data_IF_695293721789
#
_entry.id   IF_695293721789
#
_cell.length_a   1.000
_cell.length_b   1.000
_cell.length_c   1.000
_cell.angle_alpha   90.00
_cell.angle_beta   90.00
_cell.angle_gamma   90.00
#
_symmetry.space_group_name_H-M   'P 1'
#
loop_
_entity.id
_entity.type
_entity.pdbx_description
1 polymer ?
#
# COMPACT_ATOMS: atom_id res chain seq x y z
N UNK A 1 15.12 12.35 16.80
CA UNK A 1 15.36 12.07 14.87
C UNK A 1 15.94 12.51 14.29
N UNK A 2 17.06 12.19 13.46
CA UNK A 2 17.76 12.31 12.09
C UNK A 2 16.56 12.59 11.56
N UNK A 3 16.63 13.49 10.24
CA UNK A 3 15.38 14.01 9.09
C UNK A 3 16.47 13.11 8.07
N UNK A 4 15.11 11.84 8.15
CA UNK A 4 15.98 11.14 6.82
C UNK A 4 16.28 11.94 5.26
N UNK A 5 17.25 11.54 4.66
CA UNK A 5 17.84 12.25 3.63
C UNK A 5 17.53 11.28 2.06
N UNK A 6 16.48 11.99 1.39
CA UNK A 6 16.37 11.65 0.26
C UNK A 6 16.66 12.29 -1.09
N UNK A 7 17.00 11.16 -1.94
CA UNK A 7 17.03 12.07 -3.59
C UNK A 7 16.06 12.81 -4.16
N UNK A 8 16.20 13.97 -4.74
CA UNK A 8 15.03 15.04 -4.99
C UNK A 8 15.48 15.00 -6.21
N UNK A 9 14.50 15.36 -7.13
CA UNK A 9 13.94 15.20 -8.50
C UNK A 9 13.35 16.53 -8.97
N UNK A 10 13.66 16.79 -10.88
CA UNK A 10 13.20 17.64 -11.15
C UNK A 10 11.88 17.14 -11.84
N UNK A 11 10.57 17.52 -12.35
CA UNK A 11 9.66 17.13 -12.63
C UNK A 11 9.62 16.20 -14.34
N UNK A 12 10.54 15.54 -14.52
CA UNK A 12 11.13 14.74 -15.41
C UNK A 12 12.10 13.92 -15.40
N UNK A 13 12.12 13.70 -13.78
CA UNK A 13 12.72 12.97 -12.96
C UNK A 13 14.02 13.03 -12.92
N UNK A 14 14.67 14.17 -13.76
CA UNK A 14 16.38 13.92 -13.60
C UNK A 14 16.49 14.45 -12.58
N UNK A 15 17.89 14.08 -11.30
CA UNK A 15 18.31 14.03 -10.14
C UNK A 15 18.75 15.82 -9.87
N UNK A 16 18.41 16.33 -9.12
CA UNK A 16 18.52 17.72 -8.48
C UNK A 16 19.77 17.77 -7.10
N UNK A 17 19.70 16.36 -6.80
CA UNK A 17 20.91 16.14 -5.01
C UNK A 17 20.13 15.92 -3.90
N UNK A 18 20.39 15.90 -3.23
CA UNK A 18 19.93 15.20 -1.90
C UNK A 18 19.13 16.65 -0.87
N UNK A 19 17.78 16.27 -0.33
CA UNK A 19 17.76 17.14 0.66
C UNK A 19 17.08 16.12 1.85
N UNK A 20 16.73 17.18 3.06
CA UNK A 20 15.80 16.49 4.04
C UNK A 20 14.33 16.13 4.23
N UNK A 21 13.98 15.07 4.26
CA UNK A 21 12.42 14.76 4.11
C UNK A 21 11.51 15.79 4.62
N UNK A 22 11.87 16.52 5.48
CA UNK A 22 11.23 17.77 6.19
C UNK A 22 11.24 19.00 5.10
N UNK A 23 12.49 19.45 4.67
CA UNK A 23 12.77 20.02 3.66
C UNK A 23 12.47 19.73 2.54
N UNK A 24 12.13 18.80 1.79
CA UNK A 24 11.59 18.09 0.47
C UNK A 24 9.96 18.34 0.44
N UNK A 25 9.36 17.90 1.75
CA UNK A 25 7.98 18.39 1.70
C UNK A 25 7.49 19.98 2.00
N UNK A 26 8.07 20.69 2.80
CA UNK A 26 8.09 21.69 3.07
C UNK A 26 8.35 22.80 1.83
N UNK A 27 9.39 22.46 0.66
CA UNK A 27 9.57 22.96 -0.22
C UNK A 27 8.69 22.31 -1.83
N UNK A 28 8.30 20.84 -1.71
CA UNK A 28 7.57 20.12 -2.32
C UNK A 28 8.60 19.76 -3.47
N UNK A 29 9.59 19.68 -3.38
CA UNK A 29 10.46 18.74 -3.95
C UNK A 29 10.24 17.19 -4.44
N UNK A 30 10.47 17.14 -5.76
CA UNK A 30 9.62 15.45 -6.04
C UNK A 30 11.03 14.81 -5.73
N UNK A 31 10.32 13.54 -5.23
CA UNK A 31 11.34 12.29 -4.38
C UNK A 31 10.25 10.93 -5.04
N UNK A 32 11.43 9.52 -4.80
CA UNK A 32 10.56 8.60 -5.23
C UNK A 32 10.00 7.61 -3.83
N UNK A 33 8.64 7.45 -3.98
CA UNK A 33 8.60 6.88 -3.05
C UNK A 33 7.85 5.70 -3.31
N UNK A 34 8.25 4.02 -2.50
CA UNK A 34 8.15 2.82 -2.65
C UNK A 34 6.47 2.26 -2.00
N UNK A 35 5.49 2.02 -3.08
CA UNK A 35 4.40 1.47 -2.58
C UNK A 35 4.00 0.17 -2.99
N UNK A 36 3.65 -0.60 -2.13
CA UNK A 36 3.25 -2.31 -2.10
C UNK A 36 1.75 -2.61 -1.52
N UNK A 37 1.10 -2.67 -2.35
CA UNK A 37 -0.04 -3.62 -2.19
C UNK A 37 0.13 -4.89 -1.90
N UNK A 38 -0.26 -5.74 -1.03
CA UNK A 38 -0.16 -7.25 -0.65
C UNK A 38 -1.39 -7.69 -0.91
N UNK A 39 -1.79 -8.97 -1.24
CA UNK A 39 -2.78 -9.38 -1.99
C UNK A 39 -2.69 -11.04 -1.15
N UNK A 40 -4.19 -11.82 -0.74
CA UNK A 40 -3.78 -12.77 -0.61
C UNK A 40 -5.13 -14.16 -1.52
N UNK A 41 -4.92 -14.84 -1.36
CA UNK A 41 -5.81 -15.81 -1.87
C UNK A 41 -6.06 -16.99 -1.09
N UNK A 42 -7.52 -16.97 -0.65
CA UNK A 42 -8.40 -17.76 0.22
C UNK A 42 -9.53 -18.58 -0.42
N UNK A 43 -9.87 -19.31 0.11
CA UNK A 43 -10.58 -20.46 -0.17
C UNK A 43 -10.45 -21.18 -1.60
N UNK A 44 -8.97 -21.86 -1.64
CA UNK A 44 -8.33 -22.60 -2.92
C UNK A 44 -9.10 -21.90 -4.02
N UNK A 45 -8.85 -20.23 -3.61
CA UNK A 45 -8.57 -19.73 -4.83
C UNK A 45 -10.06 -18.71 -5.44
N UNK A 46 -11.22 -19.23 -4.53
CA UNK A 46 -12.37 -18.75 -4.94
C UNK A 46 -12.47 -17.02 -4.06
N UNK A 47 -11.97 -16.69 -3.16
CA UNK A 47 -11.81 -15.49 -2.42
C UNK A 47 -10.14 -15.03 -2.71
N UNK A 48 -10.37 -13.66 -3.10
CA UNK A 48 -9.50 -12.86 -2.92
C UNK A 48 -9.44 -11.71 -2.63
N UNK A 49 -8.41 -11.43 -1.67
CA UNK A 49 -8.45 -10.25 -0.58
C UNK A 49 -7.25 -9.00 -0.94
N UNK A 50 -7.33 -7.73 -1.00
CA UNK A 50 -6.53 -6.78 -0.91
C UNK A 50 -6.36 -6.01 0.30
N UNK A 51 -4.92 -5.95 1.06
CA UNK A 51 -4.64 -6.01 2.37
C UNK A 51 -4.61 -4.43 1.85
N UNK A 52 -5.42 -3.70 3.42
CA UNK A 52 -5.16 -2.06 3.63
C UNK A 52 -4.47 -1.62 5.04
N UNK A 53 -3.80 -0.87 4.86
CA UNK A 53 -3.37 -0.02 6.26
C UNK A 53 -4.11 1.07 6.62
N UNK A 54 -4.06 1.04 7.99
CA UNK A 54 -5.35 2.67 8.58
C UNK A 54 -3.87 2.86 8.96
N UNK A 55 -3.75 4.35 8.36
CA UNK A 55 -2.58 5.13 8.71
C UNK A 55 -2.43 5.99 10.13
N UNK A 56 -1.55 5.54 11.49
CA UNK A 56 -1.61 5.95 12.51
C UNK A 56 -1.96 7.49 12.88
N UNK A 57 -2.14 8.12 14.01
CA UNK A 57 -3.00 9.33 14.62
C UNK A 57 -1.53 10.75 14.32
N UNK A 58 -0.53 10.21 14.33
CA UNK A 58 0.92 11.28 14.52
C UNK A 58 0.99 11.19 12.84
N UNK A 59 0.30 10.58 11.89
CA UNK A 59 0.98 10.65 10.35
C UNK A 59 0.33 11.82 9.96
N UNK A 60 1.41 12.67 9.03
CA UNK A 60 1.64 14.07 8.94
C UNK A 60 0.51 14.27 7.79
N UNK A 61 0.38 13.41 7.00
CA UNK A 61 -0.79 13.53 5.75
C UNK A 61 -1.81 12.64 6.02
N UNK A 62 -3.47 12.78 5.88
CA UNK A 62 -4.57 11.55 6.18
C UNK A 62 -4.45 10.63 7.61
N UNK A 63 -3.95 11.27 8.99
CA UNK A 63 -3.88 10.54 9.74
C UNK A 63 -5.38 9.30 10.11
N UNK A 64 -5.34 8.39 10.42
CA UNK A 64 -6.46 7.40 10.41
C UNK A 64 -7.39 6.80 9.19
N UNK A 65 -7.02 7.49 7.92
CA UNK A 65 -7.33 6.73 6.59
C UNK A 65 -6.72 5.61 6.63
N UNK A 66 -7.72 4.84 5.80
CA UNK A 66 -6.79 3.13 5.03
C UNK A 66 -5.94 4.00 3.81
N UNK A 67 -5.13 3.11 3.44
CA UNK A 67 -3.88 3.37 2.83
C UNK A 67 -3.26 2.15 1.89
N UNK A 68 -2.44 2.10 1.49
CA UNK A 68 -1.64 0.98 0.61
C UNK A 68 -1.21 0.39 2.15
N UNK A 69 -0.97 -1.14 1.33
CA UNK A 69 -0.53 -2.43 2.31
C UNK A 69 0.62 -1.64 2.93
N UNK A 70 1.94 -1.39 2.31
CA UNK A 70 3.01 -0.42 3.41
C UNK A 70 3.58 0.44 2.01
N UNK A 71 3.85 1.71 2.24
CA UNK A 71 4.36 2.76 2.01
C UNK A 71 5.10 3.39 2.74
N UNK A 72 6.75 3.71 2.16
CA UNK A 72 7.42 4.50 2.57
C UNK A 72 8.13 5.50 1.47
N UNK A 73 9.42 6.18 1.61
CA UNK A 73 10.51 7.15 0.91
C UNK A 73 11.42 6.41 0.74
N UNK A 74 11.89 5.98 -0.69
CA UNK A 74 13.50 6.15 -0.63
C UNK A 74 14.66 6.52 -0.17
N UNK A 75 15.30 6.04 0.25
CA UNK A 75 16.58 7.10 1.24
C UNK A 75 17.53 7.34 0.17
N UNK A 76 18.37 8.21 -0.08
CA UNK A 76 19.28 8.87 -1.09
C UNK A 76 20.54 8.03 -0.72
N UNK A 77 20.28 7.44 -2.11
CA UNK A 77 21.02 6.11 -2.65
C UNK A 77 20.46 4.99 -2.74
N UNK A 78 19.30 4.78 -2.12
CA UNK A 78 18.85 3.28 -2.53
C UNK A 78 18.13 2.93 -3.68
N UNK A 79 18.39 1.89 -4.23
CA UNK A 79 18.22 1.19 -5.52
C UNK A 79 16.81 0.77 -5.59
N UNK A 80 16.02 0.71 -6.33
CA UNK A 80 14.50 0.18 -6.20
C UNK A 80 14.46 -0.96 -6.06
N UNK A 81 15.29 -1.57 -5.24
CA UNK A 81 15.10 -3.30 -4.89
C UNK A 81 15.06 -3.03 -2.61
N UNK A 82 15.46 -2.04 -2.14
CA UNK A 82 16.12 -1.39 -1.36
C UNK A 82 14.36 -1.12 -0.33
N UNK A 83 13.48 -0.26 -1.53
CA UNK A 83 12.41 0.14 -1.51
C UNK A 83 11.56 -1.17 -0.33
N UNK A 84 11.65 -2.89 -0.81
CA UNK A 84 11.04 -3.53 0.15
C UNK A 84 10.97 -3.80 1.69
N UNK A 85 12.22 -2.80 2.21
CA UNK A 85 12.35 -2.88 3.53
C UNK A 85 11.45 -2.00 4.39
N UNK A 86 10.37 -1.24 3.73
CA UNK A 86 9.34 -0.25 4.01
C UNK A 86 8.24 -1.68 4.70
N UNK A 87 8.10 -3.18 3.93
CA UNK A 87 7.47 -3.61 4.30
C UNK A 87 7.73 -4.29 5.20
N UNK A 88 8.46 -4.21 5.49
CA UNK A 88 9.19 -5.09 7.24
C UNK A 88 9.02 -4.22 7.95
N UNK A 89 9.43 -3.29 8.21
CA UNK A 89 9.76 -1.84 8.92
C UNK A 89 8.13 -1.29 9.21
N UNK A 90 7.02 -0.95 8.55
CA UNK A 90 5.69 -1.42 8.70
C UNK A 90 5.08 -2.03 8.95
N UNK A 91 4.74 -3.44 8.52
CA UNK A 91 4.41 -4.73 8.91
C UNK A 91 4.76 -6.37 9.30
N UNK A 92 6.35 -6.03 9.75
CA UNK A 92 6.81 -6.73 10.21
C UNK A 92 7.24 -7.99 9.48
N UNK A 93 7.27 -7.98 8.09
CA UNK A 93 7.69 -9.45 7.51
C UNK A 93 7.81 -9.23 6.67
N UNK A 94 8.97 -10.24 6.45
CA UNK A 94 10.29 -10.10 4.88
C UNK A 94 9.18 -10.65 3.99
N UNK A 95 9.67 -9.92 2.84
CA UNK A 95 9.21 -10.27 1.28
C UNK A 95 10.33 -10.11 0.62
N UNK A 96 10.71 -11.32 -0.38
CA UNK A 96 11.69 -10.41 -1.21
C UNK A 96 11.35 -9.69 -2.45
N UNK A 97 12.25 -8.71 -2.67
CA UNK A 97 11.81 -7.75 -3.89
C UNK A 97 11.63 -8.97 -5.12
N UNK A 98 12.09 -9.95 -5.61
CA UNK A 98 11.78 -10.81 -6.71
C UNK A 98 10.30 -11.46 -6.42
N UNK A 99 10.00 -11.45 -5.71
CA UNK A 99 8.99 -11.97 -5.81
C UNK A 99 7.49 -10.92 -5.65
N UNK A 100 7.67 -9.54 -6.05
CA UNK A 100 6.87 -8.10 -6.50
C UNK A 100 6.98 -8.40 -7.71
N UNK A 101 5.62 -7.94 -8.04
CA UNK A 101 5.21 -7.29 -9.83
C UNK A 101 5.10 -5.61 -9.38
N UNK A 102 5.93 -5.44 -10.27
CA UNK A 102 5.93 -3.80 -10.86
C UNK A 102 4.66 -3.76 -11.95
N UNK A 103 3.77 -2.47 -11.20
CA UNK A 103 2.64 -1.79 -11.66
C UNK A 103 2.66 -0.79 -12.02
N UNK A 104 4.59 -0.03 -12.10
CA UNK A 104 4.89 0.97 -12.77
C UNK A 104 4.77 2.10 -12.10
N UNK A 105 5.41 3.40 -12.73
CA UNK A 105 5.30 4.87 -11.46
C UNK A 105 4.66 5.55 -11.95
N UNK A 106 4.00 6.67 -10.97
CA UNK A 106 2.64 7.45 -10.83
C UNK A 106 3.65 8.59 -10.32
N UNK A 107 2.94 9.68 -10.63
CA UNK A 107 3.03 10.82 -10.44
C UNK A 107 2.35 11.27 -8.88
N UNK A 108 2.81 11.61 -7.94
CA UNK A 108 0.87 11.93 -6.91
C UNK A 108 1.53 13.40 -6.33
N UNK A 109 0.80 13.61 -6.24
CA UNK A 109 0.95 15.10 -5.30
C UNK A 109 -0.50 14.87 -4.06
N UNK A 110 0.06 15.47 -2.99
CA UNK A 110 -0.54 15.76 -1.45
C UNK A 110 -0.30 17.09 -1.03
N UNK A 111 -1.30 17.87 -0.41
CA UNK A 111 -1.12 19.06 0.05
C UNK A 111 -2.16 19.30 1.35
N UNK A 112 -1.33 19.12 2.54
CA UNK A 112 -1.63 19.24 3.64
C UNK A 112 -0.91 20.67 4.82
N UNK A 113 -1.50 21.75 5.30
CA UNK A 113 -1.24 22.82 5.81
C UNK A 113 0.32 22.89 5.19
N UNK A 114 1.36 22.73 5.77
CA UNK A 114 2.43 23.55 5.30
C UNK A 114 3.52 22.33 4.38
N UNK A 115 2.49 21.23 4.25
CA UNK A 115 3.14 19.63 3.57
C UNK A 115 2.76 19.53 2.14
N UNK A 116 3.93 19.66 1.46
CA UNK A 116 3.74 19.31 -0.06
C UNK A 116 4.33 18.44 -0.43
N UNK A 117 3.81 17.31 -0.25
CA UNK A 117 4.78 15.94 -0.59
C UNK A 117 4.46 15.59 -2.31
N UNK A 118 5.28 15.64 -3.56
CA UNK A 118 5.77 15.40 -4.95
C UNK A 118 5.86 14.19 -4.80
N UNK A 119 5.46 13.03 -5.16
CA UNK A 119 5.85 11.45 -5.27
C UNK A 119 5.56 11.11 -6.59
N UNK A 120 7.00 10.50 -6.99
CA UNK A 120 6.89 9.27 -7.80
C UNK A 120 7.26 8.24 -7.43
N UNK A 121 5.94 7.59 -7.36
CA UNK A 121 5.42 6.36 -6.49
C UNK A 121 5.46 5.08 -7.49
N UNK A 122 6.68 4.22 -7.08
CA UNK A 122 6.83 3.05 -7.48
C UNK A 122 6.09 2.14 -6.74
N UNK A 123 4.87 1.74 -7.44
CA UNK A 123 3.66 0.34 -7.64
C UNK A 123 4.21 -0.96 -7.50
N UNK A 124 4.22 -1.76 -6.53
CA UNK A 124 4.48 -2.82 -6.11
C UNK A 124 3.08 -3.79 -5.99
N UNK A 125 3.25 -5.11 -6.58
CA UNK A 125 1.95 -5.76 -6.09
C UNK A 125 2.91 -6.93 -6.12
N UNK A 126 2.67 -7.84 -4.36
CA UNK A 126 2.65 -8.85 -3.74
C UNK A 126 2.16 -9.69 -3.29
N UNK A 127 2.15 -11.08 -3.11
CA UNK A 127 1.36 -12.07 -2.99
C UNK A 127 1.98 -12.37 -1.22
N UNK A 128 0.87 -13.08 -0.57
CA UNK A 128 0.85 -12.68 1.14
C UNK A 128 -0.13 -14.34 1.26
N UNK A 129 0.91 -15.14 2.14
CA UNK A 129 -0.51 -16.12 2.70
C UNK A 129 -0.78 -16.19 4.03
N UNK A 130 -0.08 -14.85 4.65
CA UNK A 130 -0.64 -14.52 6.08
C UNK A 130 -2.35 -13.91 5.89
N UNK A 131 -2.62 -14.00 7.09
CA UNK A 131 -4.10 -13.54 8.02
C UNK A 131 -3.49 -12.12 8.59
N UNK A 132 -4.42 -11.07 8.17
CA UNK A 132 -3.99 -9.81 8.93
C UNK A 132 -3.33 -10.15 10.46
N UNK A 133 -4.16 -10.73 10.82
CA UNK A 133 -3.58 -11.30 12.45
C UNK A 133 -2.00 -11.58 12.62
N UNK A 134 -1.25 -12.25 11.81
CA UNK A 134 -0.01 -12.97 11.92
C UNK A 134 0.53 -11.68 11.24
N UNK A 135 0.77 -10.57 11.04
CA UNK A 135 1.43 -9.39 10.62
C UNK A 135 1.82 -8.80 12.30
N UNK A 136 2.74 -8.23 12.38
CA UNK A 136 3.49 -7.13 13.06
C UNK A 136 4.09 -6.07 13.07
N UNK A 137 2.68 -5.57 12.71
CA UNK A 137 2.61 -3.82 12.38
C UNK A 137 3.34 -2.77 13.17
N UNK A 138 3.99 -1.42 12.97
CA UNK A 138 4.89 -0.92 13.72
C UNK A 138 4.02 0.01 14.19
N UNK A 139 3.89 -0.18 15.31
CA UNK A 139 2.94 1.02 16.31
C UNK A 139 3.85 2.41 16.75
N UNK A 140 3.24 3.51 16.52
CA UNK A 140 1.98 3.50 16.17
C UNK A 140 1.56 4.11 14.63
N UNK A 141 2.73 3.68 14.04
CA UNK A 141 2.40 4.50 12.72
C UNK A 141 1.19 3.36 12.03
N UNK A 142 0.70 1.83 12.48
CA UNK A 142 -0.32 1.53 11.39
C UNK A 142 -0.99 0.99 12.82
N UNK A 143 -2.26 1.50 12.60
CA UNK A 143 -3.63 1.25 13.47
C UNK A 143 -4.28 -0.02 13.72
N UNK A 144 -4.50 -0.81 11.88
CA UNK A 144 -5.26 -1.23 11.45
C UNK A 144 -4.77 -1.97 10.02
N UNK A 145 -5.38 -3.45 10.08
CA UNK A 145 -4.31 -3.68 8.73
C UNK A 145 -5.85 -5.34 8.48
N UNK A 146 -7.13 -4.08 7.46
CA UNK A 146 -8.06 -4.89 6.97
C UNK A 146 -7.74 -5.59 5.44
N UNK A 147 -8.44 -6.40 5.12
CA UNK A 147 -8.67 -7.15 3.87
C UNK A 147 -9.93 -7.08 3.35
N UNK A 148 -9.97 -6.08 2.10
CA UNK A 148 -11.06 -6.04 1.28
C UNK A 148 -11.45 -7.24 -0.20
N UNK A 149 -12.50 -7.86 -0.02
CA UNK A 149 -12.73 -8.68 -1.27
C UNK A 149 -12.41 -8.49 -2.41
N UNK A 150 -11.85 -8.31 -3.20
CA UNK A 150 -11.46 -7.73 -4.72
C UNK A 150 -13.14 -7.70 -5.16
N UNK A 151 -13.97 -8.56 -5.07
CA UNK A 151 -15.12 -8.52 -5.51
C UNK A 151 -15.95 -7.20 -4.99
N UNK A 152 -16.15 -6.77 -4.05
CA UNK A 152 -16.82 -5.59 -2.84
C UNK A 152 -16.17 -4.15 -3.40
N UNK A 153 -14.25 -4.90 -3.16
CA UNK A 153 -13.70 -3.79 -3.89
C UNK A 153 -13.99 -3.08 -5.22
N UNK A 154 -14.42 -3.74 -6.50
CA UNK A 154 -14.22 -3.56 -7.55
C UNK A 154 -15.61 -3.05 -7.81
N UNK A 155 -16.64 -2.97 -7.09
CA UNK A 155 -17.77 -3.08 -6.97
C UNK A 155 -17.81 -1.40 -6.48
N UNK A 156 -17.09 -1.14 -4.88
CA UNK A 156 -17.50 -0.07 -4.81
C UNK A 156 -16.78 1.42 -5.33
N UNK A 157 -15.11 0.87 -5.92
CA UNK A 157 -14.26 1.38 -7.06
C UNK A 157 -15.43 2.04 -8.24
N UNK A 158 -16.65 1.51 -8.78
CA UNK A 158 -17.08 1.32 -10.02
C UNK A 158 -18.41 2.06 -10.15
N UNK A 159 -18.67 2.29 -8.63
CA UNK A 159 -19.99 3.36 -8.06
C UNK A 159 -21.24 2.40 -7.85
N UNK A 160 -21.15 0.75 -8.14
CA UNK A 160 -21.98 -0.35 -8.26
C UNK A 160 -22.34 -0.42 -6.49
N UNK A 161 -21.91 -0.30 -5.30
CA UNK A 161 -21.78 -0.23 -4.62
C UNK A 161 -21.54 0.98 -3.83
N UNK A 162 -21.77 1.54 -2.78
CA UNK A 162 -21.35 2.68 -1.47
C UNK A 162 -20.40 2.55 -0.84
N UNK A 163 -20.17 1.24 -0.52
CA UNK A 163 -18.92 0.42 0.21
C UNK A 163 -18.58 -1.00 -0.19
N UNK A 164 -17.41 -1.27 0.74
CA UNK A 164 -16.75 -3.15 0.35
C UNK A 164 -16.83 -3.51 1.87
N UNK A 165 -17.22 -4.56 1.72
CA UNK A 165 -16.74 -5.19 3.79
C UNK A 165 -15.35 -5.33 3.41
N UNK A 166 -14.44 -5.19 4.59
CA UNK A 166 -13.16 -5.12 5.16
C UNK A 166 -13.30 -6.49 6.60
N UNK A 167 -12.50 -7.09 6.78
CA UNK A 167 -11.78 -7.87 8.22
C UNK A 167 -10.78 -8.18 8.49
N UNK A 168 -10.21 -7.70 9.61
CA UNK A 168 -9.27 -8.07 9.69
C UNK A 168 -8.60 -7.55 11.20
N UNK A 169 -7.51 -7.03 11.84
CA UNK A 169 -6.78 -6.34 13.00
C UNK A 169 -6.95 -5.43 13.40
N UNK A 170 -7.23 -4.60 14.36
CA UNK A 170 -7.15 -3.19 14.76
C UNK A 170 -6.52 -3.21 16.37
N UNK A 171 -5.60 -2.08 16.42
CA UNK A 171 -5.07 -1.79 17.49
C UNK A 171 -5.95 -0.95 18.80
N UNK A 172 -6.24 -1.42 19.50
CA UNK A 172 -7.53 -0.40 20.81
C UNK A 172 -6.98 -1.05 22.11
N UNK A 173 -6.61 0.17 22.58
CA UNK A 173 -6.53 -0.15 24.11
C UNK A 173 -5.02 -1.09 24.36
N UNK A 174 -4.09 -0.58 23.41
CA UNK A 174 -2.84 -1.75 24.04
C UNK A 174 -2.82 -2.91 23.08
N UNK A 175 -3.94 -3.49 22.81
CA UNK A 175 -3.83 -4.55 21.85
C UNK A 175 -4.27 -4.66 20.40
N UNK A 176 -4.02 -5.68 19.86
CA UNK A 176 -4.85 -5.68 18.56
C UNK A 176 -5.69 -6.86 18.38
N UNK A 177 -7.12 -6.45 17.80
CA UNK A 177 -8.51 -7.40 18.13
C UNK A 177 -9.04 -7.11 16.65
N UNK A 178 -9.78 -8.34 16.50
CA UNK A 178 -10.26 -8.86 15.19
C UNK A 178 -11.46 -7.73 15.09
N UNK A 179 -11.20 -7.34 13.40
CA UNK A 179 -12.34 -6.06 13.20
C UNK A 179 -12.85 -6.54 12.03
N UNK A 180 -14.01 -5.81 12.22
CA UNK A 180 -15.06 -6.09 10.68
C UNK A 180 -15.34 -4.48 10.28
N UNK A 181 -15.99 -4.31 9.36
CA UNK A 181 -16.60 -2.93 9.19
C UNK A 181 -16.97 -2.92 7.59
N UNK A 182 -17.13 -1.60 7.34
CA UNK A 182 -17.15 -1.67 5.88
C UNK A 182 -16.56 -0.15 5.17
N UNK A 183 -15.62 -0.37 4.31
CA UNK A 183 -15.25 1.02 3.57
C UNK A 183 -15.56 1.19 2.70
N UNK A 184 -16.04 2.88 2.36
CA UNK A 184 -16.21 4.05 1.24
C UNK A 184 -15.02 4.52 0.53
N UNK A 185 -15.17 4.84 -0.53
CA UNK A 185 -13.84 5.54 -1.17
C UNK A 185 -13.41 6.70 -0.40
N UNK A 186 -14.37 7.36 1.16
CA UNK A 186 -14.05 8.83 1.55
C UNK A 186 -12.58 8.04 3.09
N UNK A 187 -13.06 7.05 3.28
CA UNK A 187 -11.82 6.05 3.82
C UNK A 187 -10.75 6.14 3.75
N UNK A 188 -10.80 5.95 2.59
CA UNK A 188 -9.46 5.87 1.86
C UNK A 188 -8.35 7.38 1.23
N UNK A 189 -7.31 6.82 1.38
CA UNK A 189 -6.35 7.74 0.82
C UNK A 189 -7.21 9.08 -0.01
N UNK A 190 -7.08 10.03 0.06
CA UNK A 190 -7.66 10.87 -1.31
C UNK A 190 -6.97 10.16 -2.55
N UNK A 191 -7.39 9.62 -3.33
CA UNK A 191 -6.89 8.89 -4.89
C UNK A 191 -8.07 9.25 -5.97
N UNK A 192 -7.69 9.29 -6.96
CA UNK A 192 -8.89 9.05 -7.72
C UNK A 192 -9.50 7.70 -7.96
N UNK A 193 -10.81 7.12 -7.74
CA UNK A 193 -11.28 6.12 -7.91
C UNK A 193 -11.13 5.11 -8.61
N UNK A 194 -10.68 5.44 -10.29
CA UNK A 194 -9.85 4.69 -11.29
C UNK A 194 -8.61 4.37 -10.72
N UNK A 195 -7.75 4.72 -9.95
CA UNK A 195 -6.59 4.33 -9.02
C UNK A 195 -6.63 3.29 -8.51
N UNK A 196 -7.99 3.09 -7.35
CA UNK A 196 -8.45 1.92 -7.06
C UNK A 196 -8.89 0.87 -7.26
N UNK A 197 -9.30 1.00 -8.37
CA UNK A 197 -10.45 0.07 -9.16
C UNK A 197 -9.12 -0.34 -10.09
N UNK A 198 -7.93 0.52 -10.93
CA UNK A 198 -6.92 -0.62 -11.48
C UNK A 198 -6.33 -1.45 -10.57
N UNK A 199 -5.74 -0.87 -9.17
CA UNK A 199 -5.49 -1.78 -8.43
C UNK A 199 -6.23 -2.97 -8.20
N UNK A 200 -7.37 -3.38 -7.83
CA UNK A 200 -8.21 -4.59 -7.56
C UNK A 200 -7.92 -5.06 -9.30
N UNK A 201 -8.05 -4.64 -9.94
CA UNK A 201 -8.26 -5.27 -11.48
C UNK A 201 -6.52 -6.41 -11.36
N UNK A 202 -5.41 -5.33 -11.22
CA UNK A 202 -3.92 -6.19 -10.95
C UNK A 202 -4.33 -7.08 -10.35
N UNK A 203 -4.82 -7.26 -9.06
CA UNK A 203 -5.06 -8.20 -8.12
C UNK A 203 -6.15 -9.51 -8.69
N UNK A 204 -6.98 -9.05 -9.37
CA UNK A 204 -8.24 -10.15 -10.16
C UNK A 204 -7.35 -10.64 -10.84
N UNK A 205 -6.51 -9.96 -11.69
CA UNK A 205 -5.53 -10.71 -12.67
C UNK A 205 -4.12 -11.71 -12.32
N UNK A 206 -3.78 -11.36 -11.34
CA UNK A 206 -2.73 -12.23 -10.98
C UNK A 206 -3.29 -12.83 -10.22
N UNK A 207 -4.10 -13.29 -9.88
CA UNK A 207 -4.93 -14.25 -9.02
C UNK A 207 -5.75 -15.37 -10.04
N UNK A 208 -6.23 -15.06 -10.86
CA UNK A 208 -6.61 -15.21 -12.42
C UNK A 208 -5.66 -16.76 -13.11
N UNK A 209 -4.65 -16.23 -12.82
CA UNK A 209 -3.68 -16.87 -13.76
C UNK A 209 -3.41 -17.87 -12.58
N UNK A 210 -2.96 -18.28 -11.56
CA UNK A 210 -3.09 -19.06 -10.47
C UNK A 210 -4.38 -20.23 -10.37
N UNK A 211 -5.89 -19.54 -10.98
CA UNK A 211 -6.56 -20.46 -11.09
C UNK A 211 -6.73 -21.54 -12.52
N UNK A 212 -5.83 -21.01 -13.73
CA UNK A 212 -5.57 -22.03 -14.43
C UNK A 212 -4.72 -22.75 -14.47
N UNK A 213 -3.47 -22.33 -13.23
CA UNK A 213 -2.05 -23.11 -13.45
C UNK A 213 -2.54 -24.39 -12.34
N UNK A 214 -3.91 -24.04 -11.30
CA UNK A 214 -4.25 -24.75 -10.41
C UNK A 214 -5.28 -26.20 -10.92
N UNK A 215 -5.57 -26.01 -12.48
CA UNK A 215 -6.66 -26.43 -12.98
C UNK A 215 -5.92 -27.45 -13.91
N UNK A 216 -4.35 -27.15 -14.39
CA UNK A 216 -3.61 -27.93 -15.07
C UNK A 216 -3.26 -28.88 -14.29
N UNK A 217 -3.86 -30.50 -15.15
CA UNK A 217 -3.64 -31.68 -14.59
C UNK A 217 -1.80 -31.92 -14.65
N UNK A 218 -1.53 -32.83 -13.61
CA UNK A 218 0.02 -33.33 -12.90
C UNK A 218 0.19 -33.36 -14.42
N UNK A 219 1.38 -33.39 -15.23
CA UNK A 219 1.96 -33.29 -16.34
C UNK A 219 2.13 -34.97 -16.30
N UNK A 220 1.47 -35.82 -17.72
CA UNK A 220 1.76 -37.29 -17.83
C UNK A 220 3.91 -36.99 -18.07
#
# INVERSE_FOLDING_TARGET
MQDEALDIFDEKQNPLGVAGKAQAHRLGLWHYAFHCWLYRVVDAGTDVRLLFQQRGPDKALYPGLFDISAAGHYRAGEAVADGVREIEEELGVEIQFGDLVELGTRAEVFEAGNIISREFCRTFLGRTALDPAAFRPAEPEVTALVEVPVADGLAMCAGTWPTARCSGVRHWAGRWRQYESELSLRDLVPRPAAYYLDIFRHVEQASGGLRERADEPPGQ
#
